data_IF_471350759864
#
_entry.id   IF_471350759864
#
_cell.length_a   1.000
_cell.length_b   1.000
_cell.length_c   1.000
_cell.angle_alpha   90.00
_cell.angle_beta   90.00
_cell.angle_gamma   90.00
#
_symmetry.space_group_name_H-M   'P 1'
#
loop_
_entity.id
_entity.type
_entity.pdbx_description
1 polymer ?
#
# COMPACT_ATOMS: atom_id res chain seq x y z
N UNK A 1 -15.80 18.28 3.05
CA UNK A 1 -17.71 18.63 2.33
C UNK A 1 -17.65 20.07 2.38
N UNK A 2 -17.31 21.26 2.67
CA UNK A 2 -17.36 22.60 2.27
C UNK A 2 -16.44 22.99 1.73
N UNK A 3 -17.11 23.71 0.80
CA UNK A 3 -15.57 25.14 -0.47
C UNK A 3 -15.43 26.00 0.38
N UNK A 4 -14.29 27.03 0.39
CA UNK A 4 -13.67 28.04 0.66
C UNK A 4 -14.82 29.14 0.91
N UNK A 5 -15.69 29.32 0.15
CA UNK A 5 -16.70 30.22 0.23
C UNK A 5 -17.61 29.77 1.45
N UNK A 6 -17.56 28.44 1.67
CA UNK A 6 -18.78 27.93 3.06
C UNK A 6 -19.70 27.07 2.20
N UNK A 7 -19.70 27.08 0.93
CA UNK A 7 -20.99 26.21 0.27
C UNK A 7 -20.82 24.65 0.86
N UNK A 8 -21.43 23.74 0.71
CA UNK A 8 -21.47 22.21 0.65
C UNK A 8 -21.23 21.95 -0.80
N UNK A 9 -20.32 21.20 -0.94
CA UNK A 9 -19.87 20.62 -2.13
C UNK A 9 -21.20 19.85 -2.86
N UNK A 10 -21.42 19.93 -3.82
CA UNK A 10 -22.52 18.77 -4.73
C UNK A 10 -22.76 17.83 -4.15
N UNK A 11 -21.40 17.00 -4.42
CA UNK A 11 -21.03 15.71 -4.06
C UNK A 11 -21.28 15.09 -2.70
N UNK A 12 -21.62 16.28 -1.75
CA UNK A 12 -21.65 16.30 -0.49
C UNK A 12 -23.12 16.66 0.10
N UNK A 13 -23.98 17.08 -1.00
CA UNK A 13 -25.52 17.72 -0.46
C UNK A 13 -26.02 16.46 0.26
N UNK A 14 -26.43 15.33 -0.25
CA UNK A 14 -27.27 14.57 0.05
C UNK A 14 -26.77 14.43 1.71
N UNK A 15 -25.11 14.09 2.02
CA UNK A 15 -24.84 13.76 3.21
C UNK A 15 -25.33 15.19 4.35
N UNK A 16 -24.99 16.10 3.60
CA UNK A 16 -25.14 17.14 4.50
C UNK A 16 -26.81 17.57 5.19
N UNK A 17 -27.40 17.09 3.92
CA UNK A 17 -29.25 17.07 4.49
C UNK A 17 -29.68 15.89 5.08
N UNK A 18 -28.53 14.80 5.02
CA UNK A 18 -29.02 14.27 6.10
C UNK A 18 -28.21 14.68 7.60
N UNK A 19 -27.26 14.74 7.48
CA UNK A 19 -26.39 15.77 8.70
C UNK A 19 -27.21 16.36 9.72
N UNK A 20 -27.85 17.69 8.89
CA UNK A 20 -28.88 18.43 9.34
C UNK A 20 -29.83 18.42 9.96
N UNK A 21 -30.68 16.81 9.21
CA UNK A 21 -31.62 15.93 9.77
C UNK A 21 -31.66 14.78 11.12
N UNK A 22 -30.16 14.53 11.75
CA UNK A 22 -29.55 13.66 12.62
C UNK A 22 -29.41 14.39 14.09
N UNK A 23 -29.94 13.99 15.01
CA UNK A 23 -29.28 14.63 16.17
C UNK A 23 -28.04 14.13 15.93
N UNK A 24 -27.11 14.82 16.72
CA UNK A 24 -25.72 14.33 17.28
C UNK A 24 -25.76 13.11 18.25
N UNK A 25 -26.97 13.06 19.28
CA UNK A 25 -26.59 11.86 20.21
C UNK A 25 -26.72 10.68 19.04
N UNK A 26 -28.32 10.39 18.25
CA UNK A 26 -28.15 9.43 16.90
C UNK A 26 -27.04 8.95 16.05
N UNK A 27 -26.11 10.31 15.90
CA UNK A 27 -24.59 9.98 15.47
C UNK A 27 -23.77 9.23 16.57
N UNK A 28 -23.94 9.65 17.95
CA UNK A 28 -22.88 9.41 18.62
C UNK A 28 -23.17 7.95 19.14
N UNK A 29 -25.00 7.41 18.90
CA UNK A 29 -25.22 6.10 19.15
C UNK A 29 -25.00 4.99 18.29
N UNK A 30 -24.97 4.99 16.95
CA UNK A 30 -24.72 4.84 15.57
C UNK A 30 -23.23 4.36 15.84
N UNK A 31 -22.23 5.70 16.49
CA UNK A 31 -20.73 5.21 16.50
C UNK A 31 -20.18 4.28 17.03
N UNK A 32 -21.05 4.03 18.31
CA UNK A 32 -20.70 3.26 19.23
C UNK A 32 -20.98 1.95 18.95
N UNK A 33 -22.24 2.05 18.16
CA UNK A 33 -22.61 0.45 17.86
C UNK A 33 -21.72 0.00 16.68
N UNK A 34 -21.19 0.84 15.81
CA UNK A 34 -20.14 0.51 14.75
C UNK A 34 -19.12 0.28 15.43
N UNK A 35 -18.62 0.85 16.41
CA UNK A 35 -17.42 -0.01 17.10
C UNK A 35 -17.57 -0.95 17.90
N UNK A 36 -18.15 -0.96 18.32
CA UNK A 36 -19.00 -2.29 19.22
C UNK A 36 -18.91 -3.68 17.75
N UNK A 37 -19.49 -3.47 16.78
CA UNK A 37 -19.82 -3.94 15.86
C UNK A 37 -17.65 -4.63 14.73
N UNK A 38 -17.39 -3.65 15.23
CA UNK A 38 -16.01 -3.65 15.11
C UNK A 38 -15.10 -5.08 15.83
N UNK A 39 -15.21 -4.89 16.81
CA UNK A 39 -14.99 -5.42 18.23
C UNK A 39 -15.41 -6.75 17.91
N UNK A 40 -16.50 -7.48 17.19
CA UNK A 40 -17.20 -8.45 17.50
C UNK A 40 -16.64 -9.20 16.22
N UNK A 41 -16.40 -8.61 15.72
CA UNK A 41 -16.02 -9.04 13.88
C UNK A 41 -14.60 -9.43 13.90
N UNK A 42 -13.73 -8.75 15.14
CA UNK A 42 -12.31 -9.15 15.32
C UNK A 42 -11.22 -8.30 13.97
N UNK A 43 -12.08 -7.12 14.11
CA UNK A 43 -11.60 -6.11 13.21
C UNK A 43 -10.61 -5.28 13.72
N UNK A 44 -9.36 -6.16 13.82
CA UNK A 44 -8.34 -5.16 14.31
C UNK A 44 -6.77 -4.95 13.66
N UNK A 45 -6.11 -4.20 14.57
CA UNK A 45 -4.52 -3.62 14.07
C UNK A 45 -4.04 -3.53 14.86
N UNK A 46 -3.11 -5.04 14.82
CA UNK A 46 -1.84 -4.95 16.13
C UNK A 46 -0.75 -3.56 15.78
N UNK A 47 -0.73 -2.81 16.79
CA UNK A 47 0.38 -1.78 16.66
C UNK A 47 1.22 -2.38 18.12
N UNK A 48 2.73 -2.45 17.03
CA UNK A 48 3.76 -2.83 18.11
C UNK A 48 3.86 -1.42 19.04
N UNK A 49 3.53 -1.49 20.42
CA UNK A 49 3.77 -0.18 20.98
C UNK A 49 4.12 -1.05 22.29
N UNK A 50 5.48 -0.89 22.45
CA UNK A 50 6.04 -1.34 23.97
C UNK A 50 4.96 -2.00 24.74
N UNK A 51 4.21 -2.82 25.13
CA UNK A 51 4.27 -3.02 26.28
C UNK A 51 2.53 -3.16 26.91
N UNK A 52 1.78 -2.78 25.67
CA UNK A 52 0.54 -2.87 25.64
C UNK A 52 0.02 -3.75 25.19
N UNK A 53 -1.29 -4.19 24.75
CA UNK A 53 -1.94 -5.31 24.49
C UNK A 53 -1.90 -5.56 22.66
N UNK A 54 -1.72 -6.32 22.23
CA UNK A 54 -1.55 -6.98 20.92
C UNK A 54 -1.86 -6.27 19.61
N UNK A 55 -3.31 -6.07 19.71
CA UNK A 55 -4.13 -5.62 19.08
C UNK A 55 -5.16 -4.41 19.66
N UNK A 56 -5.22 -3.42 18.91
CA UNK A 56 -5.59 -2.77 18.94
C UNK A 56 -6.70 -1.98 17.82
N UNK A 57 -8.19 -1.93 18.11
CA UNK A 57 -9.24 -1.70 17.39
C UNK A 57 -9.14 -0.10 16.85
N UNK A 58 -8.63 0.05 15.41
CA UNK A 58 -8.43 0.80 14.34
C UNK A 58 -9.91 1.83 14.67
N UNK A 59 -9.62 2.81 15.47
CA UNK A 59 -10.88 4.35 14.96
C UNK A 59 -12.19 4.26 13.87
N UNK A 60 -13.15 3.63 13.54
CA UNK A 60 -14.32 3.93 12.83
C UNK A 60 -14.42 5.60 12.82
N UNK A 61 -14.95 5.91 11.54
CA UNK A 61 -15.64 7.33 11.51
C UNK A 61 -16.62 7.08 10.52
N UNK A 62 -18.11 7.52 11.21
CA UNK A 62 -19.40 7.25 10.29
C UNK A 62 -19.26 7.99 9.03
N UNK A 63 -18.76 9.36 9.51
CA UNK A 63 -19.11 10.05 7.97
C UNK A 63 -18.20 9.84 6.75
N UNK A 64 -18.65 9.26 5.65
CA UNK A 64 -17.68 8.81 4.58
C UNK A 64 -17.41 9.89 4.22
N UNK A 65 -16.07 9.68 3.18
CA UNK A 65 -15.26 10.43 2.44
C UNK A 65 -16.02 9.94 1.27
N UNK A 66 -16.75 11.06 0.47
CA UNK A 66 -17.27 11.43 -0.55
C UNK A 66 -16.58 11.58 -1.77
N UNK A 67 -15.93 10.73 -2.95
CA UNK A 67 -15.38 11.43 -3.73
C UNK A 67 -16.25 11.45 -5.20
N UNK A 68 -16.35 12.15 -5.80
CA UNK A 68 -17.19 12.38 -7.32
C UNK A 68 -16.68 11.60 -8.28
N UNK A 69 -18.02 11.01 -9.55
CA UNK A 69 -17.17 10.52 -10.21
C UNK A 69 -16.25 11.14 -11.57
N UNK A 70 -16.29 12.31 -11.57
CA UNK A 70 -14.42 13.23 -11.96
C UNK A 70 -13.51 12.85 -11.51
N UNK A 71 -13.68 13.21 -9.96
CA UNK A 71 -12.44 12.88 -8.92
C UNK A 71 -12.28 11.67 -9.34
N UNK A 72 -12.74 10.50 -9.35
CA UNK A 72 -12.68 9.18 -9.12
C UNK A 72 -12.14 8.86 -10.88
N UNK A 73 -12.19 9.27 -11.82
CA UNK A 73 -12.06 9.32 -13.20
C UNK A 73 -10.38 9.67 -13.66
N UNK A 74 -9.88 10.75 -12.84
CA UNK A 74 -8.60 11.07 -12.68
C UNK A 74 -7.61 10.33 -11.40
N UNK A 75 -8.29 9.89 -10.80
CA UNK A 75 -7.29 9.20 -9.97
C UNK A 75 -7.42 7.66 -10.07
N UNK A 76 -7.94 7.09 -10.76
CA UNK A 76 -8.11 5.53 -11.34
C UNK A 76 -7.25 5.91 -12.28
N UNK A 77 -7.14 6.68 -13.36
CA UNK A 77 -6.71 6.84 -14.93
C UNK A 77 -5.01 7.23 -14.25
N UNK A 78 -4.94 7.37 -13.05
CA UNK A 78 -3.40 8.36 -12.50
C UNK A 78 -2.61 6.77 -12.18
N UNK A 79 -3.85 6.20 -11.19
CA UNK A 79 -2.91 5.13 -10.81
C UNK A 79 -2.80 3.83 -11.55
N UNK A 80 -3.27 3.77 -12.45
CA UNK A 80 -3.23 2.76 -13.54
C UNK A 80 -2.00 3.01 -14.26
N UNK A 81 -1.68 3.86 -15.06
CA UNK A 81 -0.64 4.57 -15.41
C UNK A 81 0.87 4.84 -14.76
N UNK A 82 0.71 4.78 -13.48
CA UNK A 82 1.79 4.86 -12.55
C UNK A 82 2.01 3.28 -12.31
N UNK A 83 1.04 2.79 -11.59
CA UNK A 83 1.29 0.83 -11.66
C UNK A 83 1.63 0.31 -12.98
N UNK A 84 1.07 0.92 -14.28
CA UNK A 84 2.42 0.27 -15.09
C UNK A 84 3.35 0.55 -15.88
N UNK A 85 3.97 1.68 -15.04
CA UNK A 85 4.94 2.41 -15.39
C UNK A 85 6.07 1.75 -14.57
N UNK A 86 5.65 1.39 -13.39
CA UNK A 86 6.03 0.80 -12.13
C UNK A 86 6.40 -0.86 -12.33
N UNK A 87 5.31 -1.61 -13.19
CA UNK A 87 6.01 -2.93 -13.62
C UNK A 87 6.68 -3.09 -15.01
N UNK A 88 6.34 -1.91 -15.60
CA UNK A 88 7.49 -1.61 -16.88
C UNK A 88 8.94 -1.98 -15.63
N UNK A 89 9.34 -1.02 -14.95
CA UNK A 89 10.31 -0.54 -14.55
C UNK A 89 10.98 -1.70 -13.55
N UNK A 90 10.39 -2.71 -13.07
CA UNK A 90 10.65 -3.86 -12.58
C UNK A 90 10.90 -4.48 -13.22
N UNK A 91 10.06 -4.45 -14.40
CA UNK A 91 11.02 -5.58 -15.81
C UNK A 91 11.81 -5.51 -15.92
N UNK A 92 12.56 -3.75 -16.12
CA UNK A 92 13.16 -3.50 -16.81
C UNK A 92 14.98 -3.65 -15.99
N UNK A 93 14.66 -3.56 -14.84
CA UNK A 93 16.14 -3.62 -14.16
C UNK A 93 16.12 -4.79 -13.80
N UNK A 94 15.35 -5.75 -13.90
CA UNK A 94 15.69 -7.38 -13.52
C UNK A 94 16.26 -8.02 -14.67
N UNK A 95 16.34 -7.10 -16.16
CA UNK A 95 16.62 -7.64 -17.68
C UNK A 95 17.40 -6.74 -17.74
N UNK A 96 16.79 -5.84 -19.20
CA UNK A 96 18.23 -4.67 -19.55
C UNK A 96 18.97 -3.73 -18.76
N UNK A 97 17.71 -3.28 -17.91
CA UNK A 97 18.50 -1.96 -17.44
C UNK A 97 18.12 -0.87 -18.06
N UNK A 98 17.82 -0.40 -19.47
CA UNK A 98 17.67 0.42 -19.95
C UNK A 98 17.60 1.73 -19.43
N UNK A 99 16.16 2.18 -18.43
CA UNK A 99 16.68 3.31 -17.90
C UNK A 99 18.04 3.34 -17.21
N UNK A 100 18.62 2.90 -16.70
CA UNK A 100 20.21 2.79 -15.75
C UNK A 100 21.07 3.59 -17.27
N UNK A 101 20.88 2.49 -18.16
CA UNK A 101 21.66 2.99 -19.11
C UNK A 101 21.55 4.35 -19.75
N UNK A 102 20.33 4.57 -19.95
CA UNK A 102 19.97 6.27 -20.65
C UNK A 102 20.20 7.10 -19.79
N UNK A 103 20.80 7.15 -18.57
CA UNK A 103 20.91 7.73 -17.01
C UNK A 103 19.86 8.52 -16.17
N UNK A 104 19.22 7.69 -16.36
CA UNK A 104 17.42 8.72 -15.41
C UNK A 104 17.51 8.35 -14.17
N UNK A 105 17.76 6.91 -13.74
CA UNK A 105 17.47 6.28 -12.84
C UNK A 105 19.36 6.00 -12.31
N UNK A 106 19.85 6.75 -11.23
CA UNK A 106 21.53 6.15 -11.06
C UNK A 106 21.58 4.50 -10.72
N UNK A 107 22.54 3.89 -11.23
CA UNK A 107 22.55 2.59 -10.55
C UNK A 107 22.44 2.02 -8.99
N UNK A 108 23.44 2.80 -8.56
CA UNK A 108 23.50 2.99 -6.80
C UNK A 108 22.04 3.03 -5.98
N UNK A 109 21.15 3.36 -6.92
CA UNK A 109 19.72 3.25 -6.17
C UNK A 109 18.54 2.15 -6.13
N UNK A 110 19.08 1.24 -7.47
CA UNK A 110 18.56 0.36 -7.82
C UNK A 110 19.50 -0.88 -7.19
N UNK A 111 20.80 -1.03 -7.40
CA UNK A 111 22.24 -2.14 -7.29
C UNK A 111 22.39 -2.43 -5.97
N UNK A 112 22.11 -1.05 -5.21
CA UNK A 112 22.54 -1.18 -3.97
C UNK A 112 21.68 -0.93 -2.81
N UNK A 113 20.24 -1.26 -3.78
CA UNK A 113 19.34 -1.47 -2.40
C UNK A 113 19.39 -2.37 -1.98
N UNK A 114 18.54 -2.47 -0.65
CA UNK A 114 18.53 -3.70 0.17
C UNK A 114 17.10 -4.55 -0.28
N UNK A 115 16.49 -3.91 -1.10
CA UNK A 115 14.79 -4.42 -1.36
C UNK A 115 15.25 -4.87 -2.73
N UNK A 116 16.38 -4.64 -3.68
CA UNK A 116 16.89 -5.43 -4.68
C UNK A 116 17.04 -6.97 -4.43
N UNK A 117 16.70 -7.72 -5.47
CA UNK A 117 17.15 -9.12 -5.80
C UNK A 117 17.78 -9.62 -6.36
N UNK A 118 19.11 -9.72 -6.27
CA UNK A 118 19.87 -10.08 -7.89
C UNK A 118 19.25 -11.59 -8.16
N UNK A 119 18.53 -12.49 -7.48
CA UNK A 119 17.99 -13.64 -7.57
C UNK A 119 17.32 -13.55 -8.63
N UNK A 120 16.56 -12.63 -8.98
CA UNK A 120 15.58 -12.20 -10.11
C UNK A 120 16.34 -11.71 -11.35
N UNK A 121 17.30 -11.06 -11.22
CA UNK A 121 18.06 -11.53 -13.02
C UNK A 121 17.71 -12.40 -13.53
N UNK A 122 16.36 -11.56 -14.36
CA UNK A 122 16.66 -12.55 -16.17
C UNK A 122 15.46 -13.90 -15.95
N UNK A 123 14.68 -13.69 -14.57
CA UNK A 123 13.63 -14.29 -14.24
C UNK A 123 12.33 -13.58 -14.87
N UNK A 124 11.68 -14.47 -16.20
CA UNK A 124 10.10 -13.54 -16.63
C UNK A 124 9.08 -14.10 -15.52
N UNK A 125 8.51 -13.24 -14.79
CA UNK A 125 7.20 -13.64 -14.18
C UNK A 125 6.13 -13.74 -15.12
N UNK A 126 5.10 -14.45 -14.81
CA UNK A 126 3.77 -14.48 -15.70
C UNK A 126 3.50 -13.35 -16.42
N UNK A 127 2.69 -13.71 -17.76
CA UNK A 127 2.65 -12.04 -18.32
C UNK A 127 3.78 -10.75 -17.85
N UNK A 128 4.56 -11.01 -17.23
CA UNK A 128 5.45 -9.53 -17.15
C UNK A 128 5.34 -9.00 -16.23
N UNK A 129 4.39 -9.23 -15.05
CA UNK A 129 3.60 -8.91 -14.25
C UNK A 129 4.22 -9.16 -12.90
N UNK A 130 4.96 -8.36 -12.36
CA UNK A 130 5.79 -7.99 -10.55
C UNK A 130 4.33 -7.34 -9.56
N UNK A 131 4.12 -6.44 -9.43
CA UNK A 131 3.26 -5.93 -8.48
C UNK A 131 1.61 -6.14 -9.39
N UNK A 132 1.36 -7.18 -9.28
CA UNK A 132 0.04 -7.39 -9.13
C UNK A 132 -0.96 -7.37 -8.64
N UNK A 133 -0.94 -6.66 -6.81
CA UNK A 133 -1.51 -5.69 -6.73
C UNK A 133 -0.83 -4.41 -5.79
N UNK A 134 -0.95 -2.90 -6.02
CA UNK A 134 -0.17 -2.00 -5.77
C UNK A 134 -1.22 -1.24 -5.09
N UNK A 135 -0.52 -0.94 -3.68
CA UNK A 135 -1.44 0.45 -2.67
C UNK A 135 -0.65 1.73 -3.04
N UNK A 136 -1.53 2.76 -3.56
CA UNK A 136 -0.75 4.14 -3.87
C UNK A 136 -1.34 4.98 -2.91
N UNK A 137 -1.11 5.59 -2.32
CA UNK A 137 -1.27 6.14 -1.25
C UNK A 137 -1.15 8.07 -1.53
N UNK A 138 -2.55 8.58 -1.16
CA UNK A 138 -2.92 9.96 -1.82
C UNK A 138 -3.23 10.62 -1.29
N UNK A 139 -2.94 12.20 -1.05
CA UNK A 139 -3.62 13.29 -0.65
C UNK A 139 -4.04 13.68 -1.56
N UNK A 140 -4.87 14.91 -0.99
CA UNK A 140 -5.47 16.31 -1.49
C UNK A 140 -5.33 17.45 -0.81
N UNK A 141 -4.85 18.34 -2.01
CA UNK A 141 -4.43 19.57 -1.25
C UNK A 141 -5.99 21.18 -1.62
N UNK A 142 -6.36 20.30 -2.85
CA UNK A 142 -7.46 21.42 -3.67
C UNK A 142 -8.39 20.42 -4.18
N UNK A 143 -9.55 21.20 -4.92
CA UNK A 143 -10.50 20.24 -5.42
C UNK A 143 -9.73 19.20 -6.52
N UNK A 144 -8.47 19.61 -7.54
CA UNK A 144 -8.70 18.44 -8.40
C UNK A 144 -6.65 18.26 -8.23
N UNK A 145 -6.29 18.97 -7.32
CA UNK A 145 -4.62 18.60 -6.84
C UNK A 145 -4.80 17.30 -6.06
N UNK A 146 -4.51 16.26 -6.43
CA UNK A 146 -4.05 14.46 -5.94
C UNK A 146 -2.26 14.89 -6.05
N UNK A 147 -2.10 14.33 -4.94
CA UNK A 147 -0.52 13.83 -4.60
C UNK A 147 -0.48 12.54 -4.23
N UNK A 148 0.66 11.84 -4.99
CA UNK A 148 1.02 10.43 -4.67
C UNK A 148 1.99 11.02 -3.37
N UNK A 149 1.71 9.92 -2.34
CA UNK A 149 3.02 10.34 -1.24
C UNK A 149 3.50 9.02 -0.86
N UNK A 150 3.50 8.06 -1.58
CA UNK A 150 3.73 6.36 -1.27
C UNK A 150 3.24 5.71 -2.57
N UNK A 151 4.03 4.76 -2.64
CA UNK A 151 3.86 3.54 -3.41
C UNK A 151 4.11 1.92 -2.50
N UNK A 152 3.15 1.24 -2.52
CA UNK A 152 3.17 -0.01 -1.98
C UNK A 152 2.97 -0.83 -3.01
N UNK A 153 4.31 -1.67 -3.18
CA UNK A 153 4.12 -2.79 -4.06
C UNK A 153 4.59 -3.82 -3.64
N UNK A 154 5.02 -4.32 -2.48
CA UNK A 154 5.83 -5.36 -2.04
C UNK A 154 4.18 -6.74 -1.59
N UNK A 155 3.87 -6.11 -0.24
CA UNK A 155 2.42 -7.08 0.34
C UNK A 155 1.41 -5.92 0.81
N UNK A 156 0.81 -5.19 -0.06
CA UNK A 156 0.07 -3.97 0.23
C UNK A 156 -0.95 -4.62 0.78
N UNK A 157 -1.15 -3.89 2.10
CA UNK A 157 -2.72 -4.20 3.23
C UNK A 157 -3.92 -3.05 3.27
N UNK A 158 -4.79 -3.68 3.63
CA UNK A 158 -6.31 -2.65 3.71
C UNK A 158 -7.37 -2.59 3.46
N UNK A 159 -7.10 -3.91 2.31
CA UNK A 159 -8.60 -3.80 1.50
C UNK A 159 -9.75 -4.45 1.93
N UNK A 160 -9.51 -5.32 3.38
CA UNK A 160 -10.59 -5.68 3.83
C UNK A 160 -11.10 -4.78 4.79
N UNK A 161 -10.74 -3.96 5.59
CA UNK A 161 -10.99 -2.41 6.11
C UNK A 161 -12.25 -1.76 5.33
N UNK A 162 -11.62 -1.66 3.69
CA UNK A 162 -12.38 -0.61 2.86
C UNK A 162 -13.71 -2.25 2.61
N UNK A 163 -13.44 -3.10 3.01
CA UNK A 163 -14.63 -3.51 2.35
C UNK A 163 -16.35 -3.89 3.89
N UNK A 164 -15.34 -4.03 4.88
CA UNK A 164 -15.79 -3.88 6.11
C UNK A 164 -16.61 -3.01 6.21
N UNK A 165 -15.32 -1.70 6.35
CA UNK A 165 -16.22 0.10 6.45
C UNK A 165 -17.42 -0.01 5.66
N UNK A 166 -17.42 -0.20 4.41
CA UNK A 166 -19.03 -0.50 3.56
C UNK A 166 -19.62 -1.47 3.78
N UNK A 167 -19.42 -2.37 4.27
CA UNK A 167 -20.69 -3.79 5.23
C UNK A 167 -21.19 -2.84 6.04
N UNK A 168 -20.66 -2.33 7.10
CA UNK A 168 -21.01 -1.93 8.48
C UNK A 168 -21.69 -0.68 8.49
N UNK A 169 -21.47 0.56 7.41
CA UNK A 169 -21.81 1.96 6.77
C UNK A 169 -23.18 0.98 6.14
N UNK A 170 -23.32 0.29 5.20
CA UNK A 170 -24.79 0.03 4.67
C UNK A 170 -25.36 -0.78 5.82
N UNK A 171 -25.13 -1.34 6.79
CA UNK A 171 -25.90 -2.06 8.03
C UNK A 171 -26.42 -0.45 8.71
N UNK A 172 -25.77 -0.38 9.40
CA UNK A 172 -25.90 1.04 10.49
C UNK A 172 -26.51 2.62 10.51
N UNK A 173 -25.94 2.83 8.67
CA UNK A 173 -26.11 4.26 8.07
C UNK A 173 -27.07 3.82 6.61
N UNK A 174 -28.00 2.99 6.16
CA UNK A 174 -28.42 3.16 5.39
C UNK A 174 -28.82 4.11 4.52
N UNK A 175 -29.72 5.32 5.64
CA UNK A 175 -30.00 6.46 4.76
C UNK A 175 -28.92 7.19 4.12
N UNK A 176 -27.72 7.20 4.70
CA UNK A 176 -26.10 7.82 3.55
C UNK A 176 -26.32 6.98 2.39
N UNK A 177 -26.93 5.93 1.93
CA UNK A 177 -26.88 5.25 0.73
C UNK A 177 -28.09 5.66 -0.24
N UNK A 178 -29.01 5.90 0.43
CA UNK A 178 -30.17 6.16 -0.09
C UNK A 178 -30.71 7.19 -0.90
N UNK A 179 -30.77 6.95 -2.09
CA UNK A 179 -30.95 8.24 -3.28
C UNK A 179 -29.67 8.22 -3.89
N UNK A 180 -28.49 7.81 -3.30
CA UNK A 180 -26.96 7.85 -3.95
C UNK A 180 -26.34 6.41 -5.04
N UNK A 181 -26.09 6.74 -5.96
CA UNK A 181 -25.33 6.09 -6.86
C UNK A 181 -24.18 5.98 -6.34
N UNK A 182 -24.01 4.75 -5.17
CA UNK A 182 -22.44 4.76 -5.01
C UNK A 182 -21.99 3.55 -5.48
N UNK A 183 -20.25 3.33 -5.97
CA UNK A 183 -20.22 2.21 -6.48
C UNK A 183 -19.50 1.15 -5.60
N UNK A 184 -20.16 -0.16 -6.01
CA UNK A 184 -19.74 -1.36 -5.11
C UNK A 184 -18.38 -1.51 -4.93
N UNK A 185 -17.95 -1.92 -3.82
CA UNK A 185 -16.47 -2.68 -3.45
C UNK A 185 -16.22 -3.96 -3.39
N UNK A 186 -17.86 -4.78 -3.01
CA UNK A 186 -17.58 -6.00 -2.68
C UNK A 186 -17.19 -6.82 -3.20
N UNK A 187 -17.29 -6.95 -4.80
CA UNK A 187 -16.35 -8.18 -6.11
C UNK A 187 -15.21 -7.87 -5.80
N UNK A 188 -14.44 -7.32 -5.00
CA UNK A 188 -13.25 -7.41 -4.95
C UNK A 188 -12.22 -8.12 -4.92
N UNK A 189 -13.07 -9.61 -4.04
CA UNK A 189 -11.85 -10.94 -3.63
C UNK A 189 -12.50 -11.61 -5.07
N UNK A 190 -13.63 -11.65 -5.58
CA UNK A 190 -13.44 -12.25 -6.77
C UNK A 190 -12.73 -11.82 -8.30
N UNK A 191 -12.44 -10.31 -8.35
CA UNK A 191 -12.03 -9.83 -9.45
C UNK A 191 -10.14 -10.17 -8.64
N UNK A 192 -9.65 -10.19 -7.74
CA UNK A 192 -8.43 -10.45 -7.55
C UNK A 192 -8.22 -12.37 -7.55
N UNK A 193 -9.67 -12.65 -7.21
CA UNK A 193 -8.96 -14.56 -7.52
C UNK A 193 -8.42 -14.83 -9.23
N UNK A 194 -9.74 -13.58 -10.28
CA UNK A 194 -9.37 -13.99 -11.31
C UNK A 194 -8.40 -13.33 -12.01
N UNK A 195 -7.38 -12.70 -10.68
CA UNK A 195 -6.28 -12.09 -11.65
C UNK A 195 -5.16 -12.80 -11.47
N UNK A 196 -5.02 -13.80 -10.01
CA UNK A 196 -3.74 -14.61 -9.44
C UNK A 196 -4.38 -16.12 -10.47
N UNK A 197 -5.38 -16.51 -11.13
CA UNK A 197 -5.90 -17.41 -11.91
C UNK A 197 -4.97 -17.06 -12.85
N UNK A 198 -5.28 -15.72 -13.98
CA UNK A 198 -4.82 -15.30 -15.34
C UNK A 198 -3.28 -15.51 -15.38
N UNK A 199 -2.56 -15.38 -14.13
CA UNK A 199 -1.30 -15.76 -13.76
C UNK A 199 -0.46 -16.80 -13.49
N UNK A 200 -1.59 -18.35 -13.51
CA UNK A 200 -0.86 -19.49 -13.42
C UNK A 200 -0.36 -19.73 -14.57
N UNK A 201 1.69 -19.80 -14.75
CA UNK A 201 2.05 -20.66 -15.62
C UNK A 201 1.40 -22.17 -16.01
N UNK A 202 0.43 -23.15 -15.57
CA UNK A 202 0.38 -24.62 -15.68
C UNK A 202 -0.92 -24.21 -17.13
N UNK A 203 -1.44 -23.27 -17.75
CA UNK A 203 -2.72 -22.85 -18.16
C UNK A 203 -3.98 -24.03 -17.87
N UNK A 204 -3.70 -24.71 -16.67
CA UNK A 204 -4.89 -25.20 -16.22
C UNK A 204 -5.91 -24.44 -16.43
N UNK A 205 -7.34 -25.20 -16.76
CA UNK A 205 -8.66 -24.70 -16.70
C UNK A 205 -9.13 -23.99 -14.98
N UNK A 206 -8.32 -24.60 -14.20
CA UNK A 206 -8.84 -24.09 -13.16
C UNK A 206 -7.54 -24.60 -12.04
N UNK A 207 -6.99 -23.04 -12.05
CA UNK A 207 -5.62 -23.75 -10.96
C UNK A 207 -5.64 -22.82 -9.71
N UNK A 208 -4.74 -24.33 -9.29
CA UNK A 208 -4.99 -24.17 -7.65
C UNK A 208 -3.78 -22.79 -7.28
N UNK A 209 -4.83 -21.90 -6.50
CA UNK A 209 -4.56 -20.40 -5.91
C UNK A 209 -4.32 -20.70 -4.63
N UNK A 210 -3.41 -20.49 -3.48
CA UNK A 210 -3.31 -20.43 -1.68
C UNK A 210 -2.88 -19.36 -1.59
N UNK A 211 -3.68 -18.74 -0.81
CA UNK A 211 -2.33 -17.63 0.34
C UNK A 211 -1.83 -17.83 1.59
N UNK A 212 -0.59 -17.75 1.43
CA UNK A 212 0.47 -17.97 1.60
C UNK A 212 0.83 -16.59 3.08
N UNK A 213 0.91 -17.04 4.43
CA UNK A 213 0.75 -16.07 5.87
C UNK A 213 2.08 -16.59 6.34
N UNK A 214 2.42 -15.46 7.25
CA UNK A 214 3.26 -15.31 8.10
C UNK A 214 3.05 -16.01 9.60
N UNK A 215 1.47 -16.60 9.26
CA UNK A 215 0.78 -16.98 10.77
C UNK A 215 0.05 -15.75 11.55
N UNK A 216 -0.64 -16.54 12.60
CA UNK A 216 -1.39 -15.34 13.92
C UNK A 216 -0.73 -14.25 14.46
N UNK A 217 1.00 -14.32 14.45
CA UNK A 217 1.66 -13.36 14.98
C UNK A 217 2.04 -11.98 14.32
N UNK A 218 1.58 -11.86 13.08
CA UNK A 218 1.05 -10.90 12.09
C UNK A 218 0.27 -10.18 12.35
N UNK A 219 0.65 -8.54 12.07
CA UNK A 219 -0.66 -7.42 12.55
C UNK A 219 -1.55 -7.81 11.36
N UNK A 220 -1.60 -8.05 10.07
CA UNK A 220 -2.13 -8.19 8.37
C UNK A 220 -3.02 -9.61 8.83
N UNK A 221 -2.41 -10.35 9.93
CA UNK A 221 -3.68 -11.61 9.80
C UNK A 221 -5.13 -11.75 9.70
N UNK A 222 -5.60 -11.05 10.09
CA UNK A 222 -7.19 -10.96 10.02
C UNK A 222 -7.49 -10.47 8.43
N UNK A 223 -6.58 -9.92 7.84
CA UNK A 223 -7.02 -9.26 6.76
C UNK A 223 -6.54 -10.86 5.53
N UNK A 224 -5.86 -11.70 6.20
CA UNK A 224 -4.92 -12.90 5.83
C UNK A 224 -6.54 -14.06 5.36
N UNK A 225 -6.87 -14.00 6.42
CA UNK A 225 -8.14 -15.14 7.02
C UNK A 225 -9.26 -14.48 5.91
N UNK A 226 -9.56 -13.17 6.44
CA UNK A 226 -10.34 -12.49 5.32
C UNK A 226 -10.51 -12.45 3.48
N UNK A 227 -9.59 -12.56 3.26
CA UNK A 227 -9.49 -12.43 1.79
C UNK A 227 -9.30 -14.20 1.69
N UNK A 228 -8.61 -14.76 1.82
CA UNK A 228 -9.06 -16.39 2.04
C UNK A 228 -10.19 -17.10 1.71
N UNK A 229 -10.79 -16.18 2.79
CA UNK A 229 -11.99 -16.87 2.90
C UNK A 229 -12.91 -16.19 2.22
N UNK A 230 -12.77 -15.28 1.73
CA UNK A 230 -13.95 -14.18 0.63
C UNK A 230 -13.63 -14.78 -0.88
N UNK A 231 -11.89 -15.00 -1.33
CA UNK A 231 -11.96 -15.78 -2.46
C UNK A 231 -12.28 -17.73 -2.72
N UNK A 232 -12.34 -18.05 -1.41
CA UNK A 232 -12.71 -19.18 -0.78
C UNK A 232 -11.29 -20.18 -1.42
N UNK A 233 -10.30 -19.90 -1.23
CA UNK A 233 -8.90 -20.44 -1.36
C UNK A 233 -8.17 -20.82 0.13
N UNK A 234 -7.35 -21.83 -0.26
CA UNK A 234 -6.92 -22.05 1.27
C UNK A 234 -5.43 -21.34 1.54
N UNK A 235 -5.49 -20.97 2.84
CA UNK A 235 -4.56 -20.21 4.02
C UNK A 235 -4.42 -21.12 4.27
N UNK A 236 -2.71 -21.04 3.53
CA UNK A 236 -1.19 -21.92 3.90
C UNK A 236 -0.16 -21.07 5.10
N UNK A 237 0.45 -21.84 5.92
CA UNK A 237 2.01 -21.08 5.99
C UNK A 237 2.67 -21.68 5.43
N UNK A 238 4.15 -21.87 5.64
CA UNK A 238 4.91 -22.14 4.70
C UNK A 238 5.58 -24.06 5.18
N UNK A 239 4.91 -24.29 6.21
CA UNK A 239 4.92 -25.91 6.73
C UNK A 239 3.98 -26.70 5.79
N UNK A 240 3.14 -26.05 5.70
CA UNK A 240 1.87 -26.67 4.68
C UNK A 240 2.38 -26.95 3.24
N UNK A 241 3.27 -26.22 3.29
CA UNK A 241 3.64 -26.23 1.24
C UNK A 241 5.21 -27.10 1.36
N UNK A 242 5.70 -27.39 0.76
CA UNK A 242 6.82 -28.43 0.00
C UNK A 242 7.20 -28.08 -1.18
N UNK A 243 8.49 -28.47 -2.05
CA UNK A 243 8.97 -28.80 -2.95
C UNK A 243 9.22 -29.97 -3.49
N UNK A 244 9.10 -30.77 -4.30
CA UNK A 244 9.28 -32.21 -5.11
C UNK A 244 9.01 -31.75 -6.60
N UNK A 245 10.07 -32.14 -6.72
CA UNK A 245 10.11 -33.00 -8.43
C UNK A 245 10.07 -31.21 -9.20
N UNK A 246 10.39 -30.32 -8.72
CA UNK A 246 10.61 -29.14 -9.65
C UNK A 246 9.07 -28.36 -9.32
N UNK A 247 8.21 -28.94 -8.19
CA UNK A 247 6.72 -28.29 -8.32
C UNK A 247 6.73 -28.11 -6.81
N UNK A 248 5.86 -27.01 -6.49
CA UNK A 248 5.23 -26.80 -5.17
C UNK A 248 3.84 -27.71 -4.85
N UNK A 249 3.89 -28.30 -3.84
CA UNK A 249 3.11 -29.26 -3.24
C UNK A 249 2.21 -29.01 -1.88
N UNK A 250 0.94 -28.65 -1.77
CA UNK A 250 0.61 -28.33 -0.56
C UNK A 250 0.11 -29.55 0.02
N UNK A 251 0.41 -29.83 1.35
CA UNK A 251 0.11 -30.99 1.92
C UNK A 251 -1.00 -30.72 2.52
N UNK A 252 -2.13 -32.03 2.21
CA UNK A 252 -3.57 -32.55 2.54
C UNK A 252 -3.71 -34.12 3.05
N UNK A 253 -4.84 -34.11 3.99
CA UNK A 253 -4.62 -35.57 4.25
C UNK A 253 -5.17 -36.58 3.07
N UNK A 254 -5.80 -36.14 1.77
CA UNK A 254 -5.80 -37.21 0.82
C UNK A 254 -4.75 -37.08 -0.09
N UNK A 255 -3.58 -36.72 -0.01
CA UNK A 255 -2.36 -37.07 -1.07
C UNK A 255 -2.09 -35.13 -0.82
N UNK A 256 -0.71 -34.95 -1.59
CA UNK A 256 -0.29 -33.42 -1.88
C UNK A 256 -0.96 -32.91 -3.40
N UNK A 257 -1.56 -31.81 -3.21
CA UNK A 257 -2.35 -30.62 -4.18
C UNK A 257 -1.20 -30.07 -4.55
N UNK A 258 -0.79 -30.33 -5.77
CA UNK A 258 -0.06 -29.63 -6.71
C UNK A 258 -0.52 -28.12 -6.38
N UNK A 259 0.27 -26.77 -6.40
CA UNK A 259 -0.10 -25.34 -6.10
C UNK A 259 0.82 -24.30 -7.29
N UNK A 260 -0.42 -23.80 -8.31
CA UNK A 260 0.09 -22.98 -9.00
C UNK A 260 0.35 -21.91 -9.09
N UNK A 261 -0.26 -21.02 -7.92
CA UNK A 261 -0.10 -20.24 -7.69
C UNK A 261 -0.28 -19.32 -6.25
N UNK A 262 1.08 -18.62 -6.01
CA UNK A 262 0.62 -18.40 -4.32
C UNK A 262 0.46 -16.59 -4.03
N UNK A 263 -0.57 -16.56 -3.36
CA UNK A 263 -0.44 -15.29 -3.13
C UNK A 263 -0.10 -15.14 -1.98
N UNK A 264 1.26 -14.18 -2.05
CA UNK A 264 2.26 -13.92 -0.77
C UNK A 264 1.86 -12.74 -0.19
N UNK A 265 1.75 -13.47 1.68
CA UNK A 265 1.78 -12.35 2.72
C UNK A 265 2.85 -12.08 3.08
N UNK A 266 3.92 -12.81 2.81
CA UNK A 266 5.40 -12.86 3.71
C UNK A 266 6.45 -12.08 2.45
N UNK A 267 7.06 -11.19 3.66
CA UNK A 267 8.42 -10.71 2.50
C UNK A 267 9.38 -11.64 2.07
N UNK A 268 10.17 -10.93 0.83
CA UNK A 268 11.15 -11.82 0.02
C UNK A 268 11.66 -12.23 0.94
N UNK A 269 12.61 -11.57 2.04
CA UNK A 269 14.07 -12.15 2.71
C UNK A 269 13.45 -13.58 3.44
N UNK A 270 11.78 -14.21 3.61
CA UNK A 270 11.82 -14.96 4.37
C UNK A 270 11.02 -16.02 3.37
N UNK A 271 10.62 -16.08 2.06
CA UNK A 271 10.26 -17.15 1.44
C UNK A 271 10.64 -18.42 0.86
N UNK A 272 12.27 -18.22 1.02
CA UNK A 272 12.88 -19.50 0.88
C UNK A 272 13.98 -19.03 1.64
N UNK A 273 14.18 -20.29 2.44
CA UNK A 273 15.67 -20.36 3.29
C UNK A 273 16.69 -20.68 2.79
N UNK A 274 16.19 -21.85 1.56
CA UNK A 274 17.72 -22.06 0.44
C UNK A 274 18.59 -20.80 0.15
N UNK A 275 17.85 -19.65 -0.05
CA UNK A 275 18.46 -18.53 -0.89
C UNK A 275 18.31 -17.59 -0.38
N UNK A 276 17.61 -17.04 0.91
CA UNK A 276 17.47 -16.11 1.55
C UNK A 276 17.89 -15.80 3.22
N UNK A 277 16.74 -15.81 4.29
CA UNK A 277 17.03 -16.09 5.85
C UNK A 277 17.10 -17.21 5.84
N UNK A 278 18.43 -18.09 6.43
CA UNK A 278 18.09 -19.66 6.37
C UNK A 278 17.80 -19.78 7.92
N UNK A 279 17.88 -19.07 8.11
CA UNK A 279 16.87 -19.36 9.92
C UNK A 279 15.23 -18.84 9.81
N UNK A 280 14.54 -18.79 8.48
CA UNK A 280 13.15 -18.71 8.27
C UNK A 280 12.51 -19.72 8.18
N UNK A 281 11.51 -19.83 9.14
CA UNK A 281 10.30 -20.46 9.10
C UNK A 281 8.94 -20.40 8.85
N UNK A 282 8.91 -19.01 7.75
CA UNK A 282 7.61 -18.54 7.28
C UNK A 282 7.32 -19.26 5.62
N UNK A 283 8.58 -19.44 5.33
CA UNK A 283 8.45 -19.65 3.77
C UNK A 283 8.94 -21.14 3.46
N UNK A 284 9.11 -21.59 2.15
CA UNK A 284 9.32 -23.17 1.69
C UNK A 284 10.53 -22.79 1.25
N UNK A 285 11.04 -24.02 1.53
CA UNK A 285 12.56 -24.76 0.91
C UNK A 285 12.55 -24.80 -0.52
N UNK A 286 13.54 -24.28 -1.48
CA UNK A 286 13.52 -24.34 -2.71
C UNK A 286 12.36 -23.76 -3.14
N UNK A 287 11.49 -23.00 -3.15
CA UNK A 287 10.53 -22.14 -3.71
C UNK A 287 11.36 -21.05 -4.40
N UNK A 288 12.47 -20.32 -4.62
CA UNK A 288 12.49 -19.92 -5.46
C UNK A 288 13.43 -20.62 -6.91
N UNK A 289 13.71 -21.84 -6.54
CA UNK A 289 13.99 -22.82 -7.76
C UNK A 289 12.75 -22.97 -8.73
N UNK A 290 11.49 -23.60 -7.97
CA UNK A 290 10.40 -23.27 -8.76
C UNK A 290 9.89 -22.33 -9.43
N UNK A 291 10.12 -20.35 -8.62
CA UNK A 291 9.46 -19.69 -9.69
C UNK A 291 10.83 -19.60 -10.87
N UNK A 292 11.97 -19.95 -10.39
CA UNK A 292 13.00 -19.90 -11.40
C UNK A 292 12.65 -20.51 -12.71
N UNK A 293 12.35 -21.80 -12.76
CA UNK A 293 11.83 -22.48 -13.97
C UNK A 293 10.25 -22.22 -14.57
N UNK A 294 9.61 -21.11 -14.14
CA UNK A 294 8.28 -20.68 -14.64
C UNK A 294 7.66 -21.95 -13.81
N UNK A 295 7.24 -22.62 -12.82
CA UNK A 295 6.51 -23.51 -12.43
C UNK A 295 5.47 -23.61 -11.74
N UNK A 296 5.48 -22.41 -10.97
CA UNK A 296 4.67 -21.80 -9.84
C UNK A 296 4.53 -19.89 -10.41
N UNK A 297 3.45 -19.46 -9.99
CA UNK A 297 3.41 -17.99 -9.89
C UNK A 297 3.34 -17.10 -8.55
N UNK A 298 4.05 -16.37 -8.25
CA UNK A 298 4.22 -15.46 -6.87
C UNK A 298 3.70 -14.32 -7.09
N UNK A 299 2.35 -13.76 -6.43
CA UNK A 299 1.98 -12.28 -6.33
C UNK A 299 2.03 -11.92 -4.83
N UNK A 300 2.47 -10.90 -4.71
CA UNK A 300 3.27 -9.92 -6.17
C UNK A 300 4.59 -10.93 -6.35
N UNK A 301 5.10 -10.63 -7.32
CA UNK A 301 6.86 -10.76 -7.34
C UNK A 301 7.74 -10.77 -6.43
N UNK A 302 8.89 -11.50 -6.62
CA UNK A 302 9.98 -11.22 -5.39
C UNK A 302 10.54 -9.68 -6.22
N UNK A 303 11.45 -9.05 -5.37
CA UNK A 303 12.22 -7.94 -5.61
C UNK A 303 11.34 -6.49 -5.92
N UNK A 304 10.17 -6.30 -5.77
CA UNK A 304 9.52 -5.30 -5.95
C UNK A 304 9.98 -3.90 -5.20
N UNK A 305 10.17 -4.64 -3.98
CA UNK A 305 10.54 -3.44 -3.20
C UNK A 305 11.64 -2.43 -3.69
N UNK A 306 12.36 -2.65 -4.68
CA UNK A 306 12.80 -1.94 -5.55
C UNK A 306 12.34 -0.26 -6.10
N UNK A 307 11.28 -0.96 -5.97
CA UNK A 307 10.09 0.25 -6.72
C UNK A 307 9.94 1.45 -5.98
N UNK A 308 9.05 0.43 -4.82
CA UNK A 308 8.58 1.92 -3.84
C UNK A 308 9.60 2.05 -2.25
N UNK A 309 10.89 2.07 -2.78
CA UNK A 309 11.36 3.03 -1.67
C UNK A 309 11.66 4.37 -2.32
N UNK A 310 11.38 5.07 -0.85
CA UNK A 310 11.31 6.52 -1.10
C UNK A 310 12.59 7.44 -1.97
N UNK A 311 13.45 6.79 -2.21
CA UNK A 311 14.95 7.49 -2.61
C UNK A 311 13.92 6.93 -4.68
N UNK A 312 13.58 5.92 -4.91
CA UNK A 312 13.04 5.87 -6.20
C UNK A 312 11.40 6.36 -6.33
N UNK A 313 10.89 6.95 -4.96
CA UNK A 313 9.57 7.39 -5.26
C UNK A 313 10.05 8.56 -6.28
N UNK A 314 10.57 9.78 -6.33
CA UNK A 314 11.13 10.63 -7.06
C UNK A 314 10.90 10.48 -8.27
N UNK A 315 11.81 9.54 -8.75
CA UNK A 315 11.43 8.77 -10.61
C UNK A 315 10.55 8.72 -10.96
N UNK A 316 9.64 8.19 -10.36
CA UNK A 316 8.27 7.62 -11.07
C UNK A 316 7.85 8.56 -11.95
N UNK A 317 7.46 9.85 -11.82
CA UNK A 317 7.19 11.02 -12.84
C UNK A 317 7.88 10.11 -14.09
N UNK A 318 9.56 10.39 -14.30
CA UNK A 318 10.61 9.91 -15.13
C UNK A 318 10.43 8.75 -15.91
N UNK A 319 9.99 7.32 -14.97
CA UNK A 319 9.58 6.40 -15.58
C UNK A 319 8.58 6.14 -16.40
N UNK A 320 7.62 6.80 -16.09
CA UNK A 320 6.10 7.51 -17.19
C UNK A 320 6.36 8.00 -18.14
N UNK A 321 7.05 9.17 -18.48
CA UNK A 321 7.37 9.68 -19.05
C UNK A 321 8.77 9.02 -20.49
N UNK A 322 9.57 7.80 -19.52
CA UNK A 322 10.30 7.29 -20.46
C UNK A 322 9.85 5.50 -21.14
N UNK A 323 8.87 5.16 -20.06
CA UNK A 323 8.08 3.78 -20.51
C UNK A 323 7.16 3.89 -21.34
N UNK A 324 6.35 4.95 -20.71
CA UNK A 324 4.97 5.18 -21.52
C UNK A 324 5.12 6.58 -22.90
N UNK A 325 6.03 7.22 -22.52
CA UNK A 325 5.71 8.62 -23.29
C UNK A 325 4.59 9.62 -22.95
N UNK A 326 4.35 9.22 -22.35
CA UNK A 326 3.26 9.97 -21.40
C UNK A 326 3.64 11.08 -20.55
N UNK A 327 2.87 12.56 -19.77
CA UNK A 327 3.06 13.24 -18.99
C UNK A 327 2.47 12.29 -17.50
N UNK A 328 3.17 12.75 -16.51
CA UNK A 328 2.35 11.47 -15.31
C UNK A 328 1.16 12.91 -15.12
N UNK A 329 -0.04 11.98 -14.92
CA UNK A 329 -1.25 12.48 -14.46
C UNK A 329 -1.56 12.50 -13.09
N UNK A 330 -1.56 12.09 -12.17
CA UNK A 330 -1.18 12.01 -10.45
C UNK A 330 0.09 12.42 -9.92
N UNK A 331 0.18 13.58 -9.44
CA UNK A 331 1.24 14.33 -8.80
C UNK A 331 2.26 13.86 -7.93
N UNK A 332 3.57 13.88 -8.04
CA UNK A 332 4.43 13.93 -7.01
C UNK A 332 4.24 14.90 -5.91
N UNK A 333 4.70 15.11 -4.73
CA UNK A 333 4.94 15.61 -3.61
C UNK A 333 6.53 16.33 -3.98
N UNK A 334 6.81 17.05 -4.73
CA UNK A 334 8.01 18.14 -4.59
C UNK A 334 9.03 17.44 -2.93
N UNK A 335 10.38 16.70 -3.75
CA UNK A 335 10.71 15.90 -3.12
C UNK A 335 12.21 16.29 -3.15
N UNK A 336 13.01 17.03 -2.10
CA UNK A 336 14.41 17.42 -1.92
C UNK A 336 15.36 15.69 -1.78
N UNK A 337 16.05 15.76 -2.63
CA UNK A 337 17.16 14.88 -2.32
C UNK A 337 19.07 15.70 -1.45
N UNK A 338 18.23 14.90 -0.41
CA UNK A 338 19.76 15.56 0.71
C UNK A 338 20.92 15.48 0.09
N UNK A 339 21.26 13.76 -0.81
CA UNK A 339 22.49 13.48 -1.28
C UNK A 339 22.89 14.73 -1.96
N UNK A 340 21.80 15.62 -2.84
CA UNK A 340 22.25 16.72 -3.52
C UNK A 340 22.94 17.77 -3.08
N UNK A 341 24.14 18.25 -2.72
CA UNK A 341 24.64 19.55 -1.94
C UNK A 341 23.96 20.65 -2.17
N UNK A 342 23.46 20.74 -3.38
CA UNK A 342 22.66 22.03 -3.65
C UNK A 342 21.36 22.20 -2.81
N UNK A 343 20.73 20.99 -3.12
CA UNK A 343 19.61 20.33 -2.67
C UNK A 343 19.54 20.70 -1.41
N UNK A 344 20.40 19.91 -0.98
CA UNK A 344 20.50 20.04 0.66
C UNK A 344 20.55 20.96 1.88
N UNK A 345 21.53 22.37 0.71
CA UNK A 345 22.25 23.58 1.52
C UNK A 345 20.33 24.63 1.69
N UNK A 346 19.70 24.09 0.25
CA UNK A 346 18.05 24.56 0.07
C UNK A 346 17.28 24.65 1.47
N UNK A 347 17.55 22.61 1.41
CA UNK A 347 16.70 22.76 2.95
C UNK A 347 17.29 22.99 3.92
N UNK A 348 18.62 23.02 4.38
CA UNK A 348 19.13 23.80 5.27
C UNK A 348 18.29 24.94 5.79
N UNK A 349 18.56 25.81 4.56
CA UNK A 349 18.35 27.17 4.93
C UNK A 349 16.89 27.43 4.87
N UNK A 350 15.84 26.50 4.57
CA UNK A 350 14.99 26.74 4.61
C UNK A 350 14.10 25.67 5.68
N UNK A 351 14.42 25.08 6.52
CA UNK A 351 14.18 23.54 7.44
C UNK A 351 12.78 24.12 7.99
N UNK A 352 13.19 25.39 8.58
CA UNK A 352 11.15 25.59 9.50
C UNK A 352 10.33 25.73 9.01
N UNK A 353 10.30 25.22 7.44
CA UNK A 353 9.08 25.03 6.40
C UNK A 353 9.14 23.91 5.60
N UNK A 354 9.42 23.41 6.06
CA UNK A 354 10.06 21.61 5.30
C UNK A 354 9.51 20.15 6.62
N UNK A 355 9.49 18.94 5.33
CA UNK A 355 9.19 18.17 6.59
C UNK A 355 10.44 17.24 5.91
N UNK A 356 11.53 16.94 6.97
CA UNK A 356 12.49 15.96 6.51
C UNK A 356 12.10 14.37 7.34
N UNK A 357 12.48 13.78 6.49
CA UNK A 357 12.33 12.11 6.80
C UNK A 357 13.54 11.65 6.38
N UNK A 358 13.56 10.45 6.93
CA UNK A 358 14.73 9.19 6.51
C UNK A 358 14.11 8.14 5.06
N UNK A 359 14.93 8.18 4.49
CA UNK A 359 14.40 6.69 3.05
C UNK A 359 14.10 5.85 3.51
N UNK A 360 14.76 5.16 4.52
CA UNK A 360 14.06 3.68 5.17
C UNK A 360 13.59 4.03 6.73
N UNK A 361 12.03 3.51 6.46
CA UNK A 361 11.72 3.55 7.67
C UNK A 361 10.05 4.03 7.52
N UNK A 362 9.28 3.44 8.49
CA UNK A 362 7.94 3.03 8.15
C UNK A 362 7.48 4.14 9.36
N UNK A 363 6.09 4.31 9.53
CA UNK A 363 5.19 5.00 10.54
C UNK A 363 5.78 6.17 10.94
N UNK A 364 6.08 7.21 10.21
CA UNK A 364 6.59 8.70 10.60
C UNK A 364 7.86 8.81 11.65
N UNK A 365 8.18 7.49 12.28
CA UNK A 365 9.46 7.29 13.46
C UNK A 365 10.49 8.34 12.51
N UNK A 366 11.28 9.17 13.26
CA UNK A 366 12.99 9.85 12.80
C UNK A 366 12.46 10.87 11.85
N UNK A 367 11.26 11.24 11.92
CA UNK A 367 11.13 12.60 11.04
C UNK A 367 11.12 14.01 11.66
N UNK A 368 11.31 15.00 10.99
CA UNK A 368 11.74 16.47 11.46
C UNK A 368 10.59 17.04 10.99
N UNK A 369 9.88 17.48 11.53
CA UNK A 369 8.16 18.67 11.08
C UNK A 369 9.22 20.10 11.54
N UNK A 370 9.38 20.80 10.49
CA UNK A 370 10.00 22.18 10.49
C UNK A 370 9.41 22.91 11.58
N UNK A 371 8.24 23.01 10.82
CA UNK A 371 7.00 24.26 11.21
C UNK A 371 6.91 23.89 12.84
N UNK A 372 7.01 22.60 13.62
CA UNK A 372 6.67 22.36 14.94
C UNK A 372 7.80 22.05 15.72
N UNK A 373 8.94 22.81 14.98
CA UNK A 373 10.53 22.35 15.52
C UNK A 373 10.97 23.39 16.49
N UNK A 374 11.65 23.31 17.09
CA UNK A 374 12.49 24.40 18.08
C UNK A 374 14.02 24.76 17.28
N UNK A 375 15.03 25.63 17.37
CA UNK A 375 16.08 25.87 16.87
C UNK A 375 16.76 24.58 16.65
N UNK A 376 16.88 24.12 18.10
CA UNK A 376 18.04 22.93 18.96
C UNK A 376 17.71 21.85 18.13
N UNK A 377 16.54 21.36 17.96
CA UNK A 377 15.97 20.33 17.16
C UNK A 377 16.32 20.30 15.76
N UNK A 378 15.77 21.49 15.26
CA UNK A 378 16.47 21.49 13.39
C UNK A 378 18.19 21.53 13.26
N UNK A 379 18.76 21.97 14.78
CA UNK A 379 20.96 21.61 14.10
C UNK A 379 21.08 20.86 14.01
N UNK A 380 20.25 19.35 15.58
CA UNK A 380 20.44 18.42 15.39
C UNK A 380 20.44 17.60 14.59
N UNK A 381 19.24 17.93 14.21
CA UNK A 381 18.53 17.00 12.56
C UNK A 381 20.06 17.43 11.30
N UNK A 382 20.11 18.87 11.74
CA UNK A 382 21.35 18.91 10.31
C UNK A 382 22.37 18.04 9.98
N UNK A 383 22.65 17.71 12.13
CA UNK A 383 24.25 17.01 12.22
C UNK A 383 23.68 15.49 12.10
N UNK A 384 22.65 15.12 12.05
CA UNK A 384 22.20 13.77 12.20
C UNK A 384 22.14 13.67 9.94
N UNK A 385 21.78 14.40 9.33
CA UNK A 385 21.41 14.50 7.94
C UNK A 385 23.14 14.38 7.96
N UNK A 386 23.95 15.41 8.02
CA UNK A 386 25.36 15.30 7.29
C UNK A 386 26.41 14.61 7.53
N UNK A 387 25.84 13.44 8.75
CA UNK A 387 26.63 11.61 8.46
C UNK A 387 26.44 11.08 7.13
N UNK A 388 25.09 11.04 6.73
CA UNK A 388 24.55 10.44 6.00
C UNK A 388 23.89 11.09 5.15
N UNK A 389 23.47 11.70 4.53
CA UNK A 389 22.74 12.65 3.77
C UNK A 389 22.41 11.87 2.52
N UNK A 390 22.26 10.76 1.63
CA UNK A 390 22.14 9.51 0.95
C UNK A 390 20.93 9.04 2.13
N UNK A 391 20.84 8.93 3.08
CA UNK A 391 19.37 8.84 3.54
C UNK A 391 18.33 9.48 4.17
N UNK A 392 18.04 10.58 3.56
CA UNK A 392 17.17 11.35 3.95
C UNK A 392 16.75 12.75 2.75
N UNK A 393 15.50 12.22 2.70
CA UNK A 393 14.22 13.53 2.28
C UNK A 393 13.89 14.08 2.55
N UNK A 394 13.39 15.36 1.88
CA UNK A 394 12.57 16.16 2.18
C UNK A 394 11.77 17.10 1.07
N UNK A 395 10.35 17.55 2.15
CA UNK A 395 9.51 17.70 1.59
C UNK A 395 8.84 19.31 1.92
N UNK A 396 7.91 19.81 1.23
CA UNK A 396 7.09 21.11 1.37
C UNK A 396 6.28 20.46 2.71
N UNK A 397 5.97 21.27 4.16
CA UNK A 397 4.48 21.25 4.29
C UNK A 397 3.69 21.40 3.65
N UNK A 398 2.20 20.08 3.24
CA UNK A 398 1.47 20.33 2.73
C UNK A 398 -0.12 20.39 3.31
N UNK A 399 -0.94 21.72 2.91
CA UNK A 399 -1.97 21.92 3.12
C UNK A 399 -3.36 20.73 3.17
N UNK A 400 -2.85 19.67 3.61
CA UNK A 400 -4.02 18.05 3.72
C UNK A 400 -5.37 18.48 3.67
N UNK A 401 -6.17 18.00 2.76
CA UNK A 401 -7.34 18.09 2.79
C UNK A 401 -7.82 17.86 3.87
N UNK A 402 -9.37 17.89 4.35
CA UNK A 402 -9.87 17.76 5.57
C UNK A 402 -11.12 17.41 5.27
N UNK A 403 -11.49 16.21 6.01
CA UNK A 403 -12.85 15.54 6.06
C UNK A 403 -13.65 16.23 7.34
N UNK A 404 -15.12 15.69 7.38
CA UNK A 404 -15.72 16.00 8.24
C UNK A 404 -15.70 14.98 9.26
N UNK A 405 -15.66 15.14 10.57
CA UNK A 405 -15.48 13.44 11.27
C UNK A 405 -16.13 13.85 12.82
N UNK A 406 -16.64 13.17 13.38
CA UNK A 406 -17.52 13.11 14.10
C UNK A 406 -16.73 12.99 15.62
N UNK A 407 -15.92 13.81 16.34
CA UNK A 407 -14.77 13.76 17.69
C UNK A 407 -15.73 14.67 18.96
N UNK A 408 -15.80 13.40 20.07
CA UNK A 408 -16.57 13.83 21.09
C UNK A 408 -17.39 14.62 21.23
N UNK A 409 -18.58 14.29 20.15
CA UNK A 409 -20.07 14.56 19.85
C UNK A 409 -20.27 15.88 19.25
N UNK A 410 -18.80 16.55 18.14
CA UNK A 410 -19.09 17.35 17.49
C UNK A 410 -18.27 16.92 15.89
N UNK A 411 -18.68 17.68 14.99
CA UNK A 411 -18.50 16.83 13.61
C UNK A 411 -17.29 18.76 13.42
N UNK A 412 -16.15 18.53 13.13
CA UNK A 412 -15.25 19.05 13.23
C UNK A 412 -14.22 18.37 11.85
N UNK A 413 -13.33 19.24 11.34
CA UNK A 413 -12.28 19.08 9.82
C UNK A 413 -11.44 18.30 10.37
N UNK A 414 -10.73 17.19 10.15
CA UNK A 414 -9.71 16.83 10.18
C UNK A 414 -8.75 16.34 8.99
N UNK A 415 -7.71 16.51 9.03
CA UNK A 415 -6.92 16.58 7.87
C UNK A 415 -6.73 15.30 7.57
N UNK A 416 -6.60 14.92 6.44
CA UNK A 416 -6.77 12.97 6.06
C UNK A 416 -5.67 13.36 4.62
#
# INVERSE_FOLDING_TARGET
MRAPDGQVRRAYAALASLLDNLSIESLVTKQNAAEELFRRLGITFAVYAEGGSTERLIPFDLIPRILDRSEWDLVERGCLQRVRAINIFLYDIYHDQEIIKAGLVPPELVLLNSAFRPEMLGIEPPNNVYAHIAGIDLIRTGERDFFVLEDNVRTPSGVSYVLENREIMMRLFPDAFAGQSISPVGNYPERLLENLRAVSPSGAEDPVVVLLTPGRYNSAYFEHVFLAEQMGIELVEGGDLFVRDGFVWMRTTEGPVKVDVIYRRVDDGYMDPLAFQADSTLGVPGLLGVIRTGRVALANALGTGVADDKAMYVYVPRMIEFYLGEHAILNNVHTYMLRDPKQRQHVFDNLHNLVVKEVQGSGGYGMLIGPASTAEEREAYKRRVMRNPENFIAQPTLALSTAPTLIDGEIVPRHV
#
